data_IF_401050930347
#
_entry.id   IF_401050930347
#
_cell.length_a   1.000
_cell.length_b   1.000
_cell.length_c   1.000
_cell.angle_alpha   90.00
_cell.angle_beta   90.00
_cell.angle_gamma   90.00
#
_symmetry.space_group_name_H-M   'P 1'
#
loop_
_entity.id
_entity.type
_entity.pdbx_description
1 polymer ?
#
# COMPACT_ATOMS: atom_id res chain seq x y z
N UNK A 1 -26.92 26.13 -16.63
CA UNK A 1 -26.12 25.12 -15.46
C UNK A 1 -24.94 26.14 -15.00
N UNK A 2 -25.02 26.26 -13.53
CA UNK A 2 -23.64 27.36 -13.69
C UNK A 2 -22.96 26.27 -13.49
N UNK A 3 -21.47 26.92 -14.04
CA UNK A 3 -19.97 26.49 -14.17
C UNK A 3 -19.68 25.88 -12.51
N UNK A 4 -19.47 24.76 -12.01
CA UNK A 4 -19.06 24.20 -10.72
C UNK A 4 -17.43 24.76 -11.01
N UNK A 5 -16.97 25.94 -10.61
CA UNK A 5 -15.61 26.26 -10.22
C UNK A 5 -14.92 25.21 -9.88
N UNK A 6 -14.08 24.64 -10.50
CA UNK A 6 -12.79 23.66 -9.95
C UNK A 6 -11.93 23.91 -8.51
N UNK A 7 -12.24 24.19 -7.63
CA UNK A 7 -11.18 24.40 -6.02
C UNK A 7 -11.26 23.86 -4.95
N UNK A 8 -10.88 24.47 -3.95
CA UNK A 8 -11.54 23.96 -2.52
C UNK A 8 -12.51 24.58 -2.32
N UNK A 9 -13.49 23.14 -1.70
CA UNK A 9 -14.73 23.44 -1.61
C UNK A 9 -14.74 24.88 0.07
N UNK A 10 -15.72 26.19 -0.81
CA UNK A 10 -15.69 26.99 0.55
C UNK A 10 -16.10 26.93 1.91
N UNK A 11 -15.60 26.83 2.64
CA UNK A 11 -16.00 26.80 4.00
C UNK A 11 -17.39 27.25 4.61
N UNK A 12 -17.83 26.59 4.92
CA UNK A 12 -19.51 26.60 5.47
C UNK A 12 -19.87 27.89 6.42
N UNK A 13 -20.80 28.43 6.23
CA UNK A 13 -21.30 29.55 6.55
C UNK A 13 -20.55 29.80 8.29
N UNK A 14 -20.84 28.61 8.67
CA UNK A 14 -20.20 28.50 10.37
C UNK A 14 -19.71 27.40 10.84
N UNK A 15 -17.91 27.52 10.15
CA UNK A 15 -17.24 26.30 10.33
C UNK A 15 -16.35 26.54 11.53
N UNK A 16 -16.19 28.04 11.66
CA UNK A 16 -15.46 28.21 12.67
C UNK A 16 -16.13 29.79 13.11
N UNK A 17 -17.01 29.59 13.79
CA UNK A 17 -17.66 30.88 14.54
C UNK A 17 -17.38 31.32 15.54
N UNK A 18 -16.47 30.83 16.58
CA UNK A 18 -15.70 31.72 17.59
C UNK A 18 -14.56 32.23 17.21
N UNK A 19 -14.44 33.41 17.79
CA UNK A 19 -12.86 33.96 17.71
C UNK A 19 -12.69 34.17 18.98
N UNK A 20 -11.11 34.52 19.10
CA UNK A 20 -10.37 34.44 19.94
C UNK A 20 -9.12 35.33 19.70
N UNK A 21 -8.86 36.46 20.47
CA UNK A 21 -7.84 37.14 20.31
C UNK A 21 -6.63 37.01 21.48
N UNK A 22 -5.48 36.36 20.66
CA UNK A 22 -4.15 36.31 21.83
C UNK A 22 -3.06 37.25 21.72
N UNK A 23 -2.94 37.99 22.54
CA UNK A 23 -2.11 39.04 22.47
C UNK A 23 -0.47 38.44 22.94
N UNK A 24 0.58 38.64 22.21
CA UNK A 24 1.93 38.07 22.95
C UNK A 24 2.66 39.39 23.19
N UNK A 25 3.83 38.79 24.19
CA UNK A 25 5.12 39.88 23.97
C UNK A 25 6.01 40.10 22.97
N UNK A 26 7.07 40.38 22.99
CA UNK A 26 8.19 39.76 22.16
C UNK A 26 8.66 39.10 21.95
N UNK A 27 8.86 37.93 23.32
CA UNK A 27 9.75 37.05 23.90
C UNK A 27 8.65 35.42 23.72
N UNK A 28 7.35 35.50 23.60
CA UNK A 28 6.50 34.48 23.48
C UNK A 28 6.30 34.84 22.19
N UNK A 29 6.25 35.71 21.27
CA UNK A 29 6.06 35.82 19.63
C UNK A 29 7.48 35.13 19.46
N UNK A 30 8.52 35.12 19.86
CA UNK A 30 10.17 34.74 18.97
C UNK A 30 9.76 33.27 19.63
N UNK A 31 9.33 32.84 20.52
CA UNK A 31 9.20 31.42 21.26
C UNK A 31 8.30 30.79 19.78
N UNK A 32 7.07 31.54 19.61
CA UNK A 32 6.26 31.18 18.55
C UNK A 32 6.99 31.01 16.94
N UNK A 33 7.73 31.68 16.72
CA UNK A 33 8.22 31.87 15.61
C UNK A 33 9.26 30.59 15.68
N UNK A 34 10.34 30.43 16.77
CA UNK A 34 10.91 29.06 16.80
C UNK A 34 9.93 27.98 16.63
N UNK A 35 9.39 27.70 17.03
CA UNK A 35 8.03 26.42 17.14
C UNK A 35 7.58 26.79 15.45
N UNK A 36 7.24 27.20 14.68
CA UNK A 36 7.10 27.67 13.52
C UNK A 36 8.03 27.02 12.39
N UNK A 37 9.08 28.01 12.74
CA UNK A 37 10.26 27.26 11.79
C UNK A 37 10.66 25.73 12.09
N UNK A 38 9.98 25.31 13.57
CA UNK A 38 10.75 24.01 13.48
C UNK A 38 10.03 23.01 12.76
N UNK A 39 8.66 23.10 12.06
CA UNK A 39 7.91 22.86 11.14
C UNK A 39 8.04 23.11 10.06
N UNK A 40 9.57 24.10 9.54
CA UNK A 40 9.07 24.75 8.24
C UNK A 40 8.18 25.74 7.75
N UNK A 41 7.56 26.10 8.57
CA UNK A 41 6.41 27.12 8.24
C UNK A 41 7.02 28.80 8.66
N UNK A 42 6.46 29.61 7.75
CA UNK A 42 6.31 31.06 7.93
C UNK A 42 5.38 31.56 8.52
N UNK A 43 6.04 32.13 9.79
CA UNK A 43 5.02 32.74 10.82
C UNK A 43 4.30 34.03 10.05
N UNK A 44 5.05 34.63 9.06
CA UNK A 44 4.39 35.43 8.27
C UNK A 44 3.25 35.45 7.66
N UNK A 45 3.08 34.24 6.79
CA UNK A 45 2.18 33.84 6.23
C UNK A 45 0.92 33.58 6.46
N UNK A 46 -0.08 34.22 5.82
CA UNK A 46 -1.47 33.97 6.07
C UNK A 46 -1.95 32.66 6.14
N UNK A 47 -2.83 32.35 7.60
CA UNK A 47 -3.43 31.15 7.92
C UNK A 47 -2.27 30.07 8.43
N UNK A 48 -1.08 30.58 9.00
CA UNK A 48 0.01 29.51 9.12
C UNK A 48 -0.36 29.11 11.24
N UNK A 49 -0.16 30.81 11.83
CA UNK A 49 -0.97 30.61 12.97
C UNK A 49 -1.87 30.50 13.61
N UNK A 50 -2.82 30.88 12.79
CA UNK A 50 -4.37 30.34 13.35
C UNK A 50 -4.43 28.54 13.47
N UNK A 51 -4.17 27.76 12.35
CA UNK A 51 -4.18 26.26 12.92
C UNK A 51 -3.00 25.79 13.10
N UNK A 52 -1.90 26.55 13.14
CA UNK A 52 -0.85 25.77 14.19
C UNK A 52 -1.41 25.85 15.91
N UNK A 53 -1.78 27.14 16.21
CA UNK A 53 -2.69 27.00 17.58
C UNK A 53 -3.47 26.65 17.88
N UNK A 54 -4.48 26.28 17.02
CA UNK A 54 -5.97 25.27 17.24
C UNK A 54 -5.08 24.07 17.09
N UNK A 55 -4.23 23.44 16.42
CA UNK A 55 -3.43 22.14 16.62
C UNK A 55 -3.06 22.11 17.76
N UNK A 56 -2.14 22.34 18.46
CA UNK A 56 -0.93 22.70 19.59
C UNK A 56 -2.15 22.61 20.66
N UNK A 57 -3.24 23.60 20.95
CA UNK A 57 -4.56 23.00 21.73
C UNK A 57 -5.11 22.31 22.07
N UNK A 58 -5.63 22.10 20.35
CA UNK A 58 -6.51 20.24 20.45
C UNK A 58 -5.65 19.11 20.44
N UNK A 59 -4.65 19.43 20.17
CA UNK A 59 -3.41 17.81 20.25
C UNK A 59 -3.13 17.87 21.49
N UNK A 60 -2.84 19.18 22.34
CA UNK A 60 -2.26 18.33 23.58
C UNK A 60 -3.46 17.69 24.33
N UNK A 61 -4.91 17.50 24.17
CA UNK A 61 -5.54 16.35 24.84
C UNK A 61 -5.65 15.34 23.77
N UNK A 62 -4.97 15.20 22.53
CA UNK A 62 -4.75 13.97 22.35
C UNK A 62 -3.76 12.89 22.20
N UNK A 63 -2.92 13.74 22.88
CA UNK A 63 -0.89 12.98 22.99
C UNK A 63 -1.26 11.69 23.77
N UNK A 64 -1.81 11.03 24.55
CA UNK A 64 -1.92 9.64 25.11
C UNK A 64 -2.94 8.64 23.94
N UNK A 65 -3.70 9.14 23.59
CA UNK A 65 -4.85 7.73 23.19
C UNK A 65 -5.09 7.27 21.54
N UNK A 66 -4.60 8.34 20.43
CA UNK A 66 -5.63 8.19 19.20
C UNK A 66 -3.88 8.17 18.36
N UNK A 67 -2.87 8.00 18.48
CA UNK A 67 -2.03 7.96 17.13
C UNK A 67 -1.50 6.65 17.75
N UNK A 68 -2.10 6.47 16.39
CA UNK A 68 -1.95 4.69 15.38
C UNK A 68 -0.91 4.68 15.11
N UNK A 69 -0.28 3.49 15.95
CA UNK A 69 1.36 3.05 15.74
C UNK A 69 1.25 3.06 14.67
N UNK A 70 2.85 3.50 14.24
CA UNK A 70 3.80 3.22 12.74
C UNK A 70 3.84 2.25 12.34
N UNK A 71 2.76 2.16 11.56
CA UNK A 71 2.72 0.81 10.64
C UNK A 71 3.21 0.96 9.30
N UNK A 72 4.71 1.67 9.21
CA UNK A 72 5.10 1.74 8.29
C UNK A 72 5.99 0.41 7.68
N UNK A 73 6.99 -0.28 8.81
CA UNK A 73 7.61 -1.38 8.94
C UNK A 73 6.83 -2.64 8.38
N UNK A 74 5.01 -2.60 9.12
CA UNK A 74 4.27 -4.02 8.60
C UNK A 74 3.99 -3.56 7.32
N UNK A 75 3.69 -2.25 6.56
CA UNK A 75 3.49 -2.30 5.12
C UNK A 75 4.34 -2.40 4.49
N UNK A 76 5.51 -2.34 4.68
CA UNK A 76 7.06 -2.96 4.29
C UNK A 76 6.96 -4.18 3.85
N UNK A 77 6.83 -4.73 5.65
CA UNK A 77 6.41 -6.41 5.45
C UNK A 77 5.59 -7.05 4.66
N UNK A 78 4.05 -6.49 4.54
CA UNK A 78 3.88 -6.93 3.67
C UNK A 78 4.16 -6.61 1.99
N UNK A 79 4.50 -5.85 1.62
CA UNK A 79 4.74 -5.16 0.46
C UNK A 79 5.82 -6.86 0.09
N UNK A 80 6.74 -7.10 0.83
CA UNK A 80 7.68 -7.75 0.39
C UNK A 80 7.11 -9.24 0.31
N UNK A 81 5.97 -9.81 0.82
CA UNK A 81 4.89 -10.79 0.72
C UNK A 81 4.51 -10.69 -0.13
N UNK A 82 3.46 -9.79 -0.56
CA UNK A 82 2.76 -9.88 -2.34
C UNK A 82 3.60 -9.81 -3.19
N UNK A 83 4.47 -9.21 -3.15
CA UNK A 83 5.98 -9.10 -4.37
C UNK A 83 6.10 -10.54 -4.57
N UNK A 84 6.67 -11.09 -3.48
CA UNK A 84 7.39 -13.06 -3.61
C UNK A 84 6.30 -13.84 -3.84
N UNK A 85 4.65 -13.63 -3.78
CA UNK A 85 3.32 -14.39 -4.04
C UNK A 85 3.17 -14.19 -5.63
N UNK A 86 3.36 -12.93 -5.69
CA UNK A 86 3.16 -12.66 -7.14
C UNK A 86 4.18 -12.90 -8.21
N UNK A 87 5.53 -12.63 -8.05
CA UNK A 87 6.41 -13.43 -8.38
C UNK A 87 6.63 -14.99 -8.76
N UNK A 88 5.46 -16.16 -7.58
CA UNK A 88 5.23 -17.28 -7.54
C UNK A 88 4.14 -17.45 -8.66
N UNK A 89 3.38 -16.73 -8.48
CA UNK A 89 2.39 -16.94 -10.09
C UNK A 89 2.27 -17.25 -10.82
N UNK A 90 3.60 -15.73 -10.68
CA UNK A 90 4.02 -15.89 -12.57
C UNK A 90 4.60 -16.31 -12.70
N UNK A 91 5.69 -17.38 -12.30
CA UNK A 91 6.10 -18.64 -12.42
C UNK A 91 5.65 -19.81 -12.73
N UNK A 92 4.95 -20.11 -11.60
CA UNK A 92 3.77 -21.23 -11.62
C UNK A 92 3.12 -20.80 -13.35
N UNK A 93 2.57 -19.70 -13.31
CA UNK A 93 1.84 -19.84 -14.66
C UNK A 93 2.66 -20.02 -16.16
N UNK A 94 3.75 -19.06 -15.52
CA UNK A 94 4.78 -19.33 -17.17
C UNK A 94 5.38 -20.91 -17.12
N UNK A 95 5.75 -21.40 -16.24
CA UNK A 95 5.44 -23.07 -16.14
C UNK A 95 4.30 -23.79 -17.04
N UNK A 96 3.33 -23.64 -16.23
CA UNK A 96 2.03 -24.21 -16.86
C UNK A 96 2.43 -23.54 -18.38
N UNK A 97 2.20 -22.12 -18.77
CA UNK A 97 2.50 -21.93 -19.99
C UNK A 97 3.89 -22.61 -21.33
N UNK A 98 4.44 -22.92 -20.45
CA UNK A 98 6.03 -23.32 -20.94
C UNK A 98 5.88 -24.82 -21.15
N UNK A 99 5.32 -26.03 -20.23
CA UNK A 99 5.32 -26.88 -20.29
C UNK A 99 3.86 -27.52 -20.16
N UNK A 100 3.08 -27.44 -20.66
CA UNK A 100 1.19 -28.17 -20.62
C UNK A 100 2.02 -29.89 -21.19
N UNK A 101 1.92 -30.58 -20.39
CA UNK A 101 2.13 -31.95 -20.48
C UNK A 101 3.16 -32.51 -21.68
N UNK A 102 4.62 -31.58 -22.10
CA UNK A 102 5.58 -32.26 -22.69
C UNK A 102 6.19 -33.89 -21.99
N UNK A 103 6.49 -33.56 -21.03
CA UNK A 103 7.05 -34.53 -20.02
C UNK A 103 5.77 -36.05 -20.22
N UNK A 104 4.81 -35.66 -20.30
CA UNK A 104 3.16 -36.77 -20.16
C UNK A 104 2.92 -37.23 -21.31
N UNK A 105 3.43 -36.23 -22.85
CA UNK A 105 3.03 -37.26 -23.99
C UNK A 105 4.07 -38.32 -24.22
N UNK A 106 5.22 -37.50 -23.74
CA UNK A 106 6.99 -38.56 -23.82
C UNK A 106 6.59 -39.75 -22.67
N UNK A 107 5.91 -39.59 -21.87
CA UNK A 107 6.05 -40.79 -20.91
C UNK A 107 5.19 -41.57 -21.49
N UNK A 108 3.40 -41.30 -21.94
CA UNK A 108 2.89 -41.87 -22.93
C UNK A 108 3.03 -42.70 -23.85
N UNK A 109 3.68 -42.21 -24.57
CA UNK A 109 4.66 -42.69 -25.53
C UNK A 109 5.34 -44.05 -25.32
N UNK A 110 6.20 -43.85 -24.56
CA UNK A 110 6.91 -44.48 -24.55
C UNK A 110 6.89 -46.03 -23.48
N UNK A 111 5.57 -45.75 -22.61
CA UNK A 111 4.59 -46.72 -22.00
C UNK A 111 3.85 -47.74 -22.63
N UNK A 112 3.40 -46.95 -24.18
CA UNK A 112 2.51 -47.35 -24.95
C UNK A 112 3.18 -48.46 -26.10
N UNK A 113 4.70 -48.06 -26.35
CA UNK A 113 5.74 -48.71 -26.75
C UNK A 113 5.91 -50.15 -25.79
N UNK A 114 6.48 -49.94 -24.92
CA UNK A 114 6.64 -51.20 -23.95
C UNK A 114 5.22 -51.93 -23.79
N UNK A 115 4.06 -51.67 -23.62
CA UNK A 115 2.91 -52.00 -23.91
C UNK A 115 3.00 -52.95 -25.03
N UNK A 116 2.76 -52.29 -26.16
CA UNK A 116 2.92 -52.96 -27.40
C UNK A 116 4.25 -54.40 -27.71
N UNK A 117 5.39 -54.32 -26.78
CA UNK A 117 6.56 -55.05 -26.65
C UNK A 117 6.26 -56.17 -25.87
N UNK A 118 5.78 -55.80 -24.86
CA UNK A 118 4.82 -57.10 -23.65
C UNK A 118 3.75 -57.55 -24.61
N UNK A 119 3.10 -57.37 -25.75
CA UNK A 119 2.00 -57.65 -26.08
C UNK A 119 2.79 -58.97 -27.05
N UNK A 120 3.60 -58.50 -27.89
CA UNK A 120 4.59 -58.71 -28.78
C UNK A 120 4.82 -60.29 -27.81
N UNK A 121 5.64 -60.32 -26.93
CA UNK A 121 5.79 -61.42 -26.34
C UNK A 121 4.93 -62.26 -25.86
N UNK A 122 4.08 -61.85 -25.54
CA UNK A 122 2.91 -62.77 -24.77
C UNK A 122 2.05 -63.52 -25.98
N UNK A 123 2.07 -62.93 -27.10
CA UNK A 123 1.53 -63.39 -28.34
C UNK A 123 2.15 -64.58 -28.74
N UNK A 124 3.95 -64.08 -29.20
CA UNK A 124 5.03 -65.38 -29.76
C UNK A 124 4.95 -66.46 -28.41
N UNK A 125 4.81 -65.96 -27.59
CA UNK A 125 4.67 -67.11 -26.18
C UNK A 125 3.55 -68.26 -26.11
N UNK A 126 2.24 -67.36 -26.79
CA UNK A 126 1.09 -68.38 -27.05
C UNK A 126 0.73 -69.31 -28.45
N UNK A 127 1.73 -68.55 -29.48
CA UNK A 127 1.46 -69.00 -30.86
C UNK A 127 3.08 -69.94 -31.19
N UNK A 128 4.02 -70.41 -30.32
CA UNK A 128 5.02 -71.28 -30.26
C UNK A 128 4.63 -72.83 -29.58
#
# INVERSE_FOLDING_TARGET
MEQRKRGRKRLGKSKRYHNIMLRFNDAEYDKLKMICESYHLDISERGVISPLLRRLVLDRESEERDRLPNTSDLAHHINRIGSNINQLVKLAHFKNLRSPNSILVDEIRRTNELLGALMEITIKERTG
#
